data_IF_156548452473
#
_entry.id   IF_156548452473
#
_cell.length_a   1.000
_cell.length_b   1.000
_cell.length_c   1.000
_cell.angle_alpha   90.00
_cell.angle_beta   90.00
_cell.angle_gamma   90.00
#
_symmetry.space_group_name_H-M   'P 1'
#
loop_
_entity.id
_entity.type
_entity.pdbx_description
1 polymer ?
#
# COMPACT_ATOMS: atom_id res chain seq x y z
N UNK A 1 -31.30 -22.04 5.16
CA UNK A 1 -29.98 -21.27 6.23
C UNK A 1 -28.96 -20.87 5.35
N UNK A 2 -29.27 -19.13 5.01
CA UNK A 2 -27.73 -18.72 4.36
C UNK A 2 -26.79 -18.59 5.52
N UNK A 3 -26.06 -18.94 5.17
CA UNK A 3 -24.43 -19.27 5.35
C UNK A 3 -23.29 -18.19 5.49
N UNK A 4 -24.12 -17.00 5.15
CA UNK A 4 -23.26 -15.94 4.70
C UNK A 4 -22.68 -15.18 5.98
N UNK A 5 -21.34 -14.82 5.98
CA UNK A 5 -21.21 -14.15 7.00
C UNK A 5 -21.51 -12.47 7.03
N UNK A 6 -21.61 -12.01 8.37
CA UNK A 6 -22.32 -10.63 8.77
C UNK A 6 -21.12 -9.80 8.34
N UNK A 7 -21.20 -8.52 7.83
CA UNK A 7 -20.63 -7.23 7.53
C UNK A 7 -19.18 -7.45 9.08
N UNK A 8 -19.82 -7.77 10.27
CA UNK A 8 -19.28 -7.37 11.76
C UNK A 8 -18.44 -8.81 11.52
N UNK A 9 -18.97 -9.94 11.87
CA UNK A 9 -17.84 -11.04 11.17
C UNK A 9 -16.58 -10.91 10.27
N UNK A 10 -16.86 -10.47 9.24
CA UNK A 10 -16.00 -10.24 8.43
C UNK A 10 -14.92 -9.45 8.65
N UNK A 11 -15.18 -8.22 9.42
CA UNK A 11 -14.27 -7.18 9.66
C UNK A 11 -13.18 -7.89 11.26
N UNK A 12 -13.85 -8.58 12.39
CA UNK A 12 -13.38 -9.53 13.30
C UNK A 12 -12.24 -10.72 12.50
N UNK A 13 -12.47 -11.24 11.09
CA UNK A 13 -11.99 -12.02 10.41
C UNK A 13 -10.05 -11.34 9.95
N UNK A 14 -11.02 -9.99 9.69
CA UNK A 14 -9.93 -9.24 8.76
C UNK A 14 -8.99 -8.95 10.05
N UNK A 15 -9.65 -8.39 10.99
CA UNK A 15 -8.44 -7.61 12.34
C UNK A 15 -7.91 -9.22 12.98
N UNK A 16 -7.86 -10.32 12.70
CA UNK A 16 -7.42 -11.61 13.59
C UNK A 16 -6.58 -11.74 12.03
N UNK A 17 -6.86 -11.97 10.58
CA UNK A 17 -6.11 -12.31 9.81
C UNK A 17 -4.55 -11.17 10.13
N UNK A 18 -4.73 -10.02 10.23
CA UNK A 18 -3.83 -8.84 10.37
C UNK A 18 -3.04 -8.88 11.20
N UNK A 19 -3.26 -9.57 12.34
CA UNK A 19 -2.88 -9.86 13.65
C UNK A 19 -1.90 -10.88 13.46
N UNK A 20 -2.51 -12.09 13.07
CA UNK A 20 -1.74 -12.77 12.74
C UNK A 20 -0.78 -12.98 11.44
N UNK A 21 -0.70 -12.23 10.60
CA UNK A 21 0.43 -11.49 9.29
C UNK A 21 1.36 -10.72 10.63
N UNK A 22 1.14 -10.27 11.15
CA UNK A 22 1.75 -9.48 12.19
C UNK A 22 2.91 -10.16 13.29
N UNK A 23 2.21 -11.40 13.58
CA UNK A 23 2.50 -12.10 14.78
C UNK A 23 3.76 -13.04 13.22
N UNK A 24 3.25 -13.78 12.62
CA UNK A 24 3.78 -14.56 12.04
C UNK A 24 5.56 -14.35 10.94
N UNK A 25 4.88 -12.68 10.63
CA UNK A 25 6.49 -11.69 10.30
C UNK A 25 7.29 -11.48 11.22
N UNK A 26 6.93 -11.50 12.16
CA UNK A 26 8.11 -10.96 13.64
C UNK A 26 8.16 -9.70 14.03
N UNK A 27 6.96 -9.13 12.93
CA UNK A 27 7.02 -7.21 13.14
C UNK A 27 6.51 -6.80 14.50
N UNK A 28 7.65 -5.71 14.76
CA UNK A 28 8.09 -5.04 15.80
C UNK A 28 6.87 -3.50 15.85
N UNK A 29 5.86 -3.87 16.22
CA UNK A 29 5.03 -2.23 16.56
C UNK A 29 5.42 -1.58 17.13
N UNK A 30 5.90 -0.11 16.22
CA UNK A 30 5.86 1.22 16.92
C UNK A 30 5.01 1.99 17.46
N UNK A 31 4.83 2.80 18.24
CA UNK A 31 3.49 4.10 18.06
C UNK A 31 4.12 5.21 17.14
N UNK A 32 3.07 5.79 16.74
CA UNK A 32 3.13 6.98 15.91
C UNK A 32 4.23 7.57 16.71
N UNK A 33 4.09 8.39 18.05
CA UNK A 33 4.50 9.44 18.86
C UNK A 33 6.16 8.62 18.80
N UNK A 34 6.36 7.68 18.88
CA UNK A 34 7.62 7.02 18.89
C UNK A 34 8.48 7.11 17.37
N UNK A 35 7.35 6.93 16.75
CA UNK A 35 7.86 6.70 14.96
C UNK A 35 8.38 8.83 14.72
N UNK A 36 7.75 9.62 14.80
CA UNK A 36 8.08 11.15 15.50
C UNK A 36 8.91 11.79 15.70
N UNK A 37 9.39 11.08 16.16
CA UNK A 37 10.82 11.37 17.41
C UNK A 37 12.16 11.53 15.86
N UNK A 38 11.53 10.65 14.86
CA UNK A 38 13.23 10.87 14.30
C UNK A 38 12.84 9.89 13.11
N UNK A 39 11.65 9.63 12.32
CA UNK A 39 10.64 8.89 11.42
C UNK A 39 11.37 7.91 10.93
N UNK A 40 11.98 7.18 11.46
CA UNK A 40 13.05 5.82 11.00
C UNK A 40 11.74 4.60 11.79
N UNK A 41 12.06 4.19 10.90
CA UNK A 41 11.36 2.22 11.14
C UNK A 41 12.89 1.34 11.15
N UNK A 42 12.94 0.64 12.28
CA UNK A 42 14.40 0.05 12.55
C UNK A 42 14.37 -1.19 12.01
N UNK A 43 14.93 -1.31 10.36
CA UNK A 43 14.60 -2.69 9.57
C UNK A 43 15.55 -4.57 10.54
N UNK A 44 16.53 -3.31 11.14
CA UNK A 44 17.07 -4.96 12.18
C UNK A 44 15.86 -5.71 12.94
N UNK A 45 15.36 -4.64 13.79
CA UNK A 45 14.16 -5.22 14.60
C UNK A 45 12.76 -5.29 13.99
N UNK A 46 12.87 -4.97 12.64
CA UNK A 46 11.33 -5.20 11.72
C UNK A 46 10.34 -4.45 12.14
N UNK A 47 11.02 -3.50 12.59
CA UNK A 47 9.46 -2.00 12.55
C UNK A 47 8.66 -1.74 12.12
N UNK A 48 7.57 -1.66 12.21
CA UNK A 48 6.50 -1.10 11.34
C UNK A 48 5.55 0.11 12.79
N UNK A 49 5.31 1.02 12.06
CA UNK A 49 4.63 2.15 12.89
C UNK A 49 3.16 2.22 12.46
N UNK A 50 2.46 1.94 13.53
CA UNK A 50 1.45 1.85 13.39
C UNK A 50 0.25 3.07 13.43
N UNK A 51 -0.46 3.42 12.55
CA UNK A 51 -1.00 4.78 12.66
C UNK A 51 -3.08 4.44 13.01
N UNK A 52 -3.47 5.28 13.50
CA UNK A 52 -4.74 5.28 14.01
C UNK A 52 -5.90 4.84 13.35
N UNK A 53 -5.93 4.86 12.01
CA UNK A 53 -6.35 4.02 10.96
C UNK A 53 -6.17 2.86 11.22
N UNK A 54 -5.51 2.11 11.23
CA UNK A 54 -5.38 0.57 11.13
C UNK A 54 -4.26 0.09 10.14
N UNK A 55 -3.60 1.02 9.66
CA UNK A 55 -2.38 1.15 8.61
C UNK A 55 -1.39 1.12 9.19
N UNK A 56 -0.41 0.14 8.90
CA UNK A 56 1.11 -0.27 9.31
C UNK A 56 1.92 -0.08 8.28
N UNK A 57 2.87 0.36 8.81
CA UNK A 57 3.96 0.82 7.91
C UNK A 57 5.63 0.86 8.27
N UNK A 58 6.37 0.21 7.06
CA UNK A 58 7.97 0.18 7.20
C UNK A 58 8.67 1.12 6.30
N UNK A 59 9.40 2.17 6.58
CA UNK A 59 10.25 2.52 5.44
C UNK A 59 11.20 1.54 5.16
N UNK A 60 11.49 1.07 4.06
CA UNK A 60 12.77 0.08 4.13
C UNK A 60 13.99 1.09 3.09
N UNK A 61 13.32 2.23 2.62
CA UNK A 61 14.69 3.28 1.90
C UNK A 61 13.56 4.26 1.68
N UNK A 62 13.96 5.79 2.40
CA UNK A 62 13.27 6.63 1.82
C UNK A 62 13.57 7.52 1.11
N UNK A 63 14.39 6.88 0.20
CA UNK A 63 14.93 7.75 -1.25
C UNK A 63 15.79 8.59 -1.21
N UNK A 64 16.26 9.65 -1.81
CA UNK A 64 16.80 10.54 -2.34
C UNK A 64 16.69 11.34 -1.39
N UNK A 65 17.51 11.25 -0.27
CA UNK A 65 17.92 12.23 1.45
C UNK A 65 18.37 13.29 1.17
N UNK A 66 19.11 13.86 -0.15
CA UNK A 66 20.05 14.70 0.21
C UNK A 66 19.77 15.92 -0.16
N UNK A 67 18.03 15.77 -0.71
CA UNK A 67 17.39 17.08 -0.68
C UNK A 67 15.97 17.35 0.35
N UNK A 68 16.15 17.63 1.69
CA UNK A 68 14.93 17.67 2.67
C UNK A 68 14.21 18.35 1.94
N UNK A 69 13.81 19.35 0.92
CA UNK A 69 13.19 19.82 0.17
C UNK A 69 12.38 19.18 -1.13
N UNK A 70 13.05 18.07 -1.43
CA UNK A 70 12.37 17.07 -2.50
C UNK A 70 11.37 15.78 -1.90
N UNK A 71 10.23 16.73 -1.17
CA UNK A 71 9.28 16.16 -0.97
C UNK A 71 7.90 15.99 -2.18
N UNK A 72 7.04 14.84 -1.57
CA UNK A 72 5.87 15.27 -2.77
C UNK A 72 4.89 16.34 -2.74
N UNK A 73 5.36 16.72 -3.40
CA UNK A 73 4.17 18.23 -3.50
C UNK A 73 2.65 17.27 -3.98
N UNK A 74 1.73 18.71 -3.51
CA UNK A 74 0.61 18.96 -4.75
C UNK A 74 0.52 18.67 -6.05
N UNK A 75 -0.24 17.90 -6.91
CA UNK A 75 -0.22 18.06 -7.61
C UNK A 75 0.64 16.89 -8.55
N UNK A 76 1.82 16.52 -7.73
CA UNK A 76 2.82 15.82 -8.35
C UNK A 76 2.35 14.26 -8.91
N UNK A 77 3.25 14.03 -9.95
CA UNK A 77 3.04 13.03 -11.09
C UNK A 77 3.59 11.84 -10.60
N UNK A 78 3.30 10.84 -9.70
CA UNK A 78 4.10 9.58 -8.89
C UNK A 78 4.10 8.46 -9.89
N UNK A 79 5.13 7.99 -10.34
CA UNK A 79 5.23 6.36 -11.05
C UNK A 79 5.67 5.60 -9.69
N UNK A 80 4.36 4.31 -9.46
CA UNK A 80 4.88 3.09 -8.53
C UNK A 80 5.10 1.96 -9.22
N UNK A 81 5.85 1.03 -8.57
CA UNK A 81 5.88 0.09 -8.34
C UNK A 81 5.68 -0.91 -6.87
N UNK A 82 4.54 -1.99 -7.40
CA UNK A 82 4.36 -2.28 -6.31
C UNK A 82 4.02 -4.22 -6.54
N UNK A 83 3.94 -4.82 -5.29
CA UNK A 83 3.66 -5.70 -5.36
C UNK A 83 2.59 -6.26 -4.12
N UNK A 84 1.19 -6.87 -4.27
CA UNK A 84 0.17 -6.62 -3.54
C UNK A 84 -0.11 -7.96 -3.36
N UNK A 85 -0.01 -8.09 -1.68
CA UNK A 85 -0.28 -9.47 -1.38
C UNK A 85 -2.11 -9.26 -0.97
N UNK A 86 -2.91 -10.21 -0.71
CA UNK A 86 -4.24 -10.79 0.04
C UNK A 86 -3.09 -11.38 1.78
N UNK A 87 -4.15 -11.00 2.66
CA UNK A 87 -3.57 -11.12 3.91
C UNK A 87 -3.82 -12.44 4.79
N UNK A 88 -5.14 -12.60 3.91
CA UNK A 88 -6.12 -13.78 4.63
C UNK A 88 -5.43 -15.16 3.72
N UNK A 89 -5.56 -14.68 2.38
CA UNK A 89 -4.80 -15.96 1.74
C UNK A 89 -3.54 -16.07 1.37
N UNK A 90 -2.46 -15.25 1.60
CA UNK A 90 -1.51 -15.72 1.37
C UNK A 90 -0.89 -15.07 0.45
N UNK A 91 -2.05 -15.17 -0.47
CA UNK A 91 -1.53 -15.02 -2.11
C UNK A 91 -0.88 -13.37 -2.91
N UNK A 92 -0.41 -13.45 -3.19
CA UNK A 92 0.05 -12.27 -4.47
C UNK A 92 -0.69 -12.32 -5.64
N UNK A 93 -1.65 -11.02 -5.47
CA UNK A 93 -2.89 -10.64 -6.24
C UNK A 93 -2.63 -9.93 -7.46
N UNK A 94 -1.65 -8.44 -7.28
CA UNK A 94 -1.67 -7.53 -8.16
C UNK A 94 -0.28 -7.38 -7.93
N UNK A 95 0.88 -7.27 -9.08
CA UNK A 95 1.72 -6.37 -9.22
C UNK A 95 1.69 -5.64 -10.78
N UNK A 96 3.13 -4.75 -10.60
CA UNK A 96 3.73 -4.21 -11.99
C UNK A 96 5.27 -4.43 -11.65
N UNK A 97 5.77 -5.42 -11.29
CA UNK A 97 6.94 -6.10 -11.64
C UNK A 97 7.15 -7.01 -11.92
N UNK A 98 8.54 -7.35 -13.21
CA UNK A 98 8.52 -8.46 -13.48
C UNK A 98 9.19 -9.78 -12.76
N UNK A 99 8.82 -10.61 -12.19
CA UNK A 99 8.94 -11.80 -11.77
C UNK A 99 9.68 -12.55 -12.33
N UNK A 100 10.15 -13.50 -11.93
CA UNK A 100 11.20 -14.51 -12.62
C UNK A 100 10.14 -15.49 -13.79
N UNK A 101 8.74 -16.33 -12.64
CA UNK A 101 8.14 -16.67 -13.01
C UNK A 101 7.21 -16.38 -14.53
N UNK A 102 7.12 -14.69 -14.30
CA UNK A 102 6.51 -14.26 -15.97
C UNK A 102 7.33 -13.37 -16.56
N UNK A 103 8.32 -13.70 -16.96
CA UNK A 103 9.25 -13.04 -17.70
C UNK A 103 9.30 -13.54 -19.38
N UNK A 104 8.45 -14.55 -19.42
CA UNK A 104 8.18 -14.51 -21.07
C UNK A 104 6.64 -13.54 -21.28
N UNK A 105 6.07 -12.76 -20.55
CA UNK A 105 4.87 -11.97 -20.05
C UNK A 105 4.91 -10.90 -19.50
N UNK A 106 6.22 -10.30 -19.90
CA UNK A 106 7.29 -9.55 -19.54
C UNK A 106 6.46 -7.94 -19.65
N UNK A 107 5.83 -7.52 -20.54
CA UNK A 107 5.07 -6.90 -21.74
C UNK A 107 3.59 -6.44 -20.71
N UNK A 108 3.27 -7.30 -20.05
CA UNK A 108 2.20 -7.56 -19.50
C UNK A 108 1.92 -6.65 -17.69
N UNK A 109 3.60 -6.85 -17.28
CA UNK A 109 3.46 -6.99 -15.92
C UNK A 109 4.76 -5.86 -15.45
N UNK A 110 5.46 -5.06 -16.76
CA UNK A 110 6.16 -4.19 -16.43
C UNK A 110 5.86 -2.64 -16.46
N UNK A 111 4.76 -2.05 -16.91
CA UNK A 111 4.18 -0.92 -17.00
C UNK A 111 4.44 -0.67 -15.42
N UNK A 112 4.72 0.40 -15.32
CA UNK A 112 4.14 1.44 -13.70
C UNK A 112 2.95 1.97 -13.94
N UNK A 113 2.24 1.34 -12.73
CA UNK A 113 1.69 2.83 -12.34
C UNK A 113 1.35 4.47 -12.03
N UNK A 114 0.93 5.00 -12.40
CA UNK A 114 1.69 6.15 -12.94
C UNK A 114 0.06 7.31 -12.05
N UNK A 115 0.08 8.10 -10.98
CA UNK A 115 -1.12 8.86 -10.64
C UNK A 115 -0.81 9.99 -10.22
N UNK A 116 -1.72 11.28 -10.14
CA UNK A 116 -1.64 12.21 -9.94
C UNK A 116 -2.39 11.72 -7.91
N UNK A 117 -1.00 12.88 -7.40
CA UNK A 117 -1.33 13.15 -5.81
C UNK A 117 -1.77 14.49 -5.41
N UNK A 118 -2.51 14.91 -4.98
CA UNK A 118 -3.27 15.81 -4.77
C UNK A 118 -3.71 16.02 -3.09
N UNK A 119 -3.08 16.72 -2.36
CA UNK A 119 -3.27 17.57 -1.49
C UNK A 119 -3.59 18.31 -0.54
N UNK A 120 -4.58 18.70 -0.65
CA UNK A 120 -5.13 20.15 -0.35
C UNK A 120 -6.52 20.22 0.40
N UNK A 121 -6.25 21.48 1.61
CA UNK A 121 -7.20 21.45 2.38
C UNK A 121 -7.47 19.88 3.71
N UNK A 122 -6.34 19.46 3.56
CA UNK A 122 -5.88 18.51 5.05
C UNK A 122 -6.85 17.28 4.20
N UNK A 123 -6.60 17.47 3.00
CA UNK A 123 -7.18 15.95 2.21
C UNK A 123 -6.67 15.59 1.50
N UNK A 124 -6.43 14.16 1.12
CA UNK A 124 -5.47 13.52 0.17
C UNK A 124 -6.09 12.33 -0.47
N UNK A 125 -5.99 12.40 -1.67
CA UNK A 125 -5.95 11.54 -2.68
C UNK A 125 -5.44 10.87 -3.74
N UNK A 126 -5.62 10.06 -4.19
CA UNK A 126 -4.86 9.97 -6.02
C UNK A 126 -5.44 9.11 -6.97
N UNK A 127 -4.96 10.09 -8.12
CA UNK A 127 -6.08 9.47 -9.43
C UNK A 127 -4.95 8.87 -10.58
N UNK A 128 -5.41 7.43 -10.52
CA UNK A 128 -4.71 6.77 -11.54
C UNK A 128 -4.99 7.60 -12.64
N UNK A 129 -3.15 7.83 -13.28
CA UNK A 129 -3.38 8.48 -14.80
C UNK A 129 -3.48 7.76 -15.93
N UNK A 130 -4.39 7.16 -16.80
CA UNK A 130 -4.61 5.98 -17.80
C UNK A 130 -4.25 6.91 -18.67
N UNK A 131 -2.95 6.87 -19.51
CA UNK A 131 -2.26 6.63 -20.51
C UNK A 131 -2.00 5.28 -21.60
N UNK A 132 -2.11 4.77 -22.71
CA UNK A 132 -1.94 3.69 -23.93
C UNK A 132 -0.79 3.17 -23.08
N UNK A 133 0.56 3.88 -22.98
CA UNK A 133 1.58 3.87 -22.28
C UNK A 133 1.67 3.72 -21.23
N UNK A 134 0.73 3.52 -19.94
CA UNK A 134 0.86 3.51 -18.93
C UNK A 134 0.12 2.41 -18.07
N UNK A 135 -0.36 1.53 -18.91
CA UNK A 135 -1.34 0.64 -19.09
C UNK A 135 -0.79 -0.45 -17.16
N UNK A 136 -1.21 -0.63 -16.44
CA UNK A 136 -0.96 -1.35 -15.77
C UNK A 136 -2.15 -2.75 -15.81
N UNK A 137 -1.83 -3.88 -16.04
CA UNK A 137 -2.71 -4.75 -16.39
C UNK A 137 -3.04 -5.12 -15.45
N UNK A 138 -2.55 -5.73 -14.66
CA UNK A 138 -3.00 -6.60 -12.96
C UNK A 138 -4.12 -5.76 -12.61
N UNK A 139 -4.01 -4.02 -12.54
CA UNK A 139 -4.53 -3.28 -11.93
C UNK A 139 -5.92 -3.29 -12.58
N UNK A 140 -5.92 -3.15 -13.19
CA UNK A 140 -7.36 -3.21 -14.42
C UNK A 140 -8.13 -4.44 -14.42
N UNK A 141 -7.08 -5.43 -14.47
CA UNK A 141 -8.24 -6.75 -14.16
C UNK A 141 -8.48 -7.09 -12.91
N UNK A 142 -7.92 -6.74 -11.88
CA UNK A 142 -8.49 -6.63 -10.67
C UNK A 142 -10.05 -5.58 -10.11
N UNK A 143 -9.67 -4.55 -11.87
CA UNK A 143 -10.93 -3.47 -11.41
C UNK A 143 -10.57 -2.52 -10.63
N UNK A 144 -9.38 -2.32 -9.90
CA UNK A 144 -9.38 -1.21 -8.94
C UNK A 144 -9.66 0.04 -9.03
N UNK A 145 -9.90 0.68 -10.30
CA UNK A 145 -10.37 1.69 -11.11
C UNK A 145 -9.24 2.75 -10.93
N UNK A 146 -9.86 3.99 -10.50
CA UNK A 146 -9.02 5.18 -10.76
C UNK A 146 -8.03 5.96 -9.05
N UNK A 147 -9.07 4.94 -8.34
CA UNK A 147 -8.17 5.98 -7.21
C UNK A 147 -7.74 4.82 -6.36
N UNK A 148 -6.51 5.87 -5.85
CA UNK A 148 -5.35 4.88 -5.35
C UNK A 148 -5.77 4.65 -3.64
N UNK A 149 -5.86 3.69 -3.41
CA UNK A 149 -5.94 3.47 -1.71
C UNK A 149 -5.27 4.33 -0.81
N UNK A 150 -6.20 4.92 -0.07
CA UNK A 150 -5.86 5.76 1.41
C UNK A 150 -4.34 5.47 1.89
N UNK A 151 -4.15 4.36 2.17
CA UNK A 151 -3.30 3.57 2.84
C UNK A 151 -1.87 3.93 2.31
N UNK A 152 -1.67 3.51 1.07
CA UNK A 152 -0.14 4.23 0.38
C UNK A 152 -0.33 6.04 0.36
N UNK A 153 -1.18 6.59 0.62
CA UNK A 153 -0.79 8.66 0.74
C UNK A 153 -0.15 8.64 2.20
N UNK A 154 -0.86 7.97 3.18
CA UNK A 154 0.23 7.96 4.46
C UNK A 154 1.48 8.18 4.35
N UNK A 155 1.85 7.01 3.77
CA UNK A 155 3.40 6.78 3.87
C UNK A 155 4.29 8.45 2.89
N UNK A 156 3.56 8.68 2.00
CA UNK A 156 4.33 9.96 0.66
C UNK A 156 5.07 11.44 1.69
N UNK A 157 4.26 11.86 2.52
CA UNK A 157 4.89 12.42 3.41
C UNK A 157 6.56 12.37 4.00
N UNK A 158 6.37 10.69 4.16
CA UNK A 158 7.87 10.57 5.17
C UNK A 158 8.82 10.37 3.40
N UNK A 159 7.97 10.15 2.63
CA UNK A 159 9.62 9.80 1.13
C UNK A 159 10.15 10.73 0.47
N UNK A 160 10.93 9.86 -0.44
CA UNK A 160 11.22 11.05 -1.43
C UNK A 160 11.40 9.97 -2.71
N UNK A 161 12.11 10.62 -3.88
CA UNK A 161 12.02 9.21 -5.27
C UNK A 161 12.40 8.28 -4.78
N UNK A 162 12.81 7.76 -5.33
CA UNK A 162 12.86 6.16 -5.39
C UNK A 162 13.16 5.34 -4.02
N UNK A 163 12.01 5.64 -3.61
CA UNK A 163 11.89 5.39 -2.35
C UNK A 163 11.40 3.65 -1.79
N UNK A 164 11.41 2.85 -0.95
CA UNK A 164 10.69 1.55 -0.75
C UNK A 164 9.70 1.69 0.35
N UNK A 165 8.87 1.38 0.40
CA UNK A 165 7.99 1.15 1.51
C UNK A 165 7.19 0.21 1.84
N UNK A 166 6.80 -0.69 2.90
CA UNK A 166 5.98 -2.09 3.26
C UNK A 166 4.73 -1.15 3.75
N UNK A 167 3.37 -1.51 3.20
CA UNK A 167 2.63 -1.29 3.94
C UNK A 167 1.32 -2.38 4.48
N UNK A 168 1.03 -2.51 5.59
CA UNK A 168 -0.32 -3.26 5.97
C UNK A 168 -1.18 -2.22 6.17
N UNK A 169 -2.28 -2.61 4.81
CA UNK A 169 -3.60 -1.74 4.99
C UNK A 169 -4.66 -2.86 4.94
N UNK A 170 -5.60 -1.93 6.32
CA UNK A 170 -7.15 -2.88 6.40
C UNK A 170 -7.96 -2.58 5.18
N UNK A 171 -8.91 -2.93 5.09
CA UNK A 171 -9.84 -2.85 3.76
C UNK A 171 -10.28 -1.15 3.83
N UNK A 172 -10.86 -0.75 4.51
CA UNK A 172 -11.17 0.09 4.88
C UNK A 172 -10.38 2.08 4.26
N UNK A 173 -9.08 1.16 4.30
CA UNK A 173 -7.91 2.17 3.54
C UNK A 173 -7.25 1.60 2.60
N UNK A 174 -7.81 0.39 1.97
CA UNK A 174 -7.57 -0.17 0.47
C UNK A 174 -8.14 0.33 -0.70
N UNK A 175 -8.42 0.09 -1.58
CA UNK A 175 -9.40 -0.49 -2.62
C UNK A 175 -10.72 -0.78 -2.67
N UNK A 176 -11.83 0.49 -3.04
CA UNK A 176 -12.93 0.51 -3.09
C UNK A 176 -13.88 -1.07 -3.13
N UNK A 177 -13.05 -2.12 -4.15
CA UNK A 177 -13.50 -3.57 -4.08
C UNK A 177 -13.14 -4.11 -2.69
N UNK A 178 -12.04 -3.74 -2.14
CA UNK A 178 -11.76 -4.70 -1.20
C UNK A 178 -12.45 -3.68 0.18
N UNK A 179 -12.66 -3.09 0.45
CA UNK A 179 -13.85 -1.98 1.35
C UNK A 179 -14.74 -3.22 1.44
N UNK A 180 -16.02 -3.44 0.13
CA UNK A 180 -16.85 -3.92 0.10
C UNK A 180 -16.82 -5.61 0.19
N UNK A 181 -15.38 -6.04 0.27
CA UNK A 181 -15.32 -7.35 0.52
C UNK A 181 -14.66 -7.84 1.88
N UNK A 182 -14.23 -6.62 2.37
CA UNK A 182 -13.27 -6.59 3.53
C UNK A 182 -12.34 -7.31 3.67
N UNK A 183 -11.12 -6.93 2.31
CA UNK A 183 -10.03 -7.71 2.06
C UNK A 183 -8.79 -6.68 2.64
N UNK A 184 -8.02 -6.94 3.74
CA UNK A 184 -6.61 -6.67 3.84
C UNK A 184 -5.42 -7.03 2.89
N UNK A 185 -4.66 -5.76 3.03
CA UNK A 185 -3.95 -6.02 1.46
C UNK A 185 -1.86 -5.93 2.53
N UNK A 186 -1.00 -6.51 2.11
CA UNK A 186 0.31 -6.20 2.36
C UNK A 186 0.66 -6.18 0.74
#
# INVERSE_FOLDING_TARGET
CDNSKTYAEMLEDEKNAVNKFIKDSAINVISLEEFERDTITDLSRNEYVAFSNGVYMQIVDRGNADDPEDTFANNNVICARYLEKNIASNELTCFNVVLPEYINASDYYRSPLTFRYVNENSSAYGIVLSTPLDYDYLWTANSYGTAIPGGWLLALPYLRDNAHVRLIIPSKMGHSISQQNVIPYY
#
